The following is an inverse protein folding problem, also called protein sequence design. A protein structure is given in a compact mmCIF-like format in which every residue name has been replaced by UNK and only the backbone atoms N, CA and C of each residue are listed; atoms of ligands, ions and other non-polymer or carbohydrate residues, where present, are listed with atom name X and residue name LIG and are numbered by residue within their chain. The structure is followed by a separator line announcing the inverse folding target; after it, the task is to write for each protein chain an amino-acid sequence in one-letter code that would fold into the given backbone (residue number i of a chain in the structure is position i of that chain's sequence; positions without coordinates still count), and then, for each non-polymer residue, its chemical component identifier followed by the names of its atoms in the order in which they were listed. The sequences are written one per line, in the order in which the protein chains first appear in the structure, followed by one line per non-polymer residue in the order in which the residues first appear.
data_IF_897201391621
#
_entry.id   IF_897201391621
#
_cell.length_a   1.000
_cell.length_b   1.000
_cell.length_c   1.000
_cell.angle_alpha   90.00
_cell.angle_beta   90.00
_cell.angle_gamma   90.00
#
_symmetry.space_group_name_H-M   'P 1'
#
loop_
_entity.id
_entity.type
_entity.pdbx_description
1 polymer ?
#
# COMPACT_ATOMS: atom_id res chain seq x y z
N UNK A 1 -11.76 -6.37 -4.67
CA UNK A 1 -10.24 -6.15 -5.01
C UNK A 1 -9.82 -5.16 -3.64
N UNK A 2 -8.45 -5.56 -3.18
CA UNK A 2 -7.59 -5.09 -2.11
C UNK A 2 -7.81 -3.71 -2.34
N UNK A 3 -8.35 -3.07 -3.18
CA UNK A 3 -8.08 -1.21 -3.24
C UNK A 3 -9.53 -0.92 -2.75
N UNK A 4 -11.03 -1.81 -2.82
CA UNK A 4 -11.77 -1.46 -2.76
C UNK A 4 -12.19 -1.65 -1.41
N UNK A 5 -11.19 -2.15 -0.49
CA UNK A 5 -11.46 -1.96 1.16
C UNK A 5 -10.86 -0.37 1.53
N UNK A 6 -10.62 0.36 0.57
CA UNK A 6 -10.09 1.58 1.05
C UNK A 6 -11.11 2.44 0.14
N UNK A 7 -10.71 3.70 0.77
CA UNK A 7 -10.88 5.65 0.30
C UNK A 7 -10.07 5.77 -0.76
N UNK A 8 -10.74 7.09 -1.15
CA UNK A 8 -9.92 7.83 -1.91
C UNK A 8 -8.95 6.62 -3.59
N UNK A 9 -9.64 5.52 -3.52
CA UNK A 9 -8.89 4.74 -4.70
C UNK A 9 -9.11 5.04 -6.10
N UNK A 10 -10.01 6.02 -6.00
CA UNK A 10 -10.08 6.92 -7.56
C UNK A 10 -9.12 6.87 -8.81
N UNK A 11 -8.00 7.46 -8.24
CA UNK A 11 -6.48 7.58 -9.02
C UNK A 11 -5.95 5.95 -9.61
N UNK A 12 -5.82 5.45 -8.58
CA UNK A 12 -4.91 4.18 -8.76
C UNK A 12 -6.10 3.42 -9.92
N UNK A 13 -7.59 3.69 -9.85
CA UNK A 13 -8.10 2.35 -10.81
C UNK A 13 -8.62 3.47 -11.87
N UNK A 14 -7.76 4.81 -12.46
CA UNK A 14 -7.72 6.12 -13.47
C UNK A 14 -6.53 5.28 -14.24
N UNK A 15 -5.48 4.99 -13.26
CA UNK A 15 -4.20 4.46 -13.67
C UNK A 15 -4.11 3.41 -14.35
N UNK A 16 -4.59 2.32 -14.09
CA UNK A 16 -5.02 0.91 -14.63
C UNK A 16 -5.99 -0.09 -15.00
N UNK A 17 -6.01 -0.05 -16.16
CA UNK A 17 -7.05 -0.92 -16.15
C UNK A 17 -7.50 -2.00 -15.61
N UNK A 18 -6.46 -2.96 -14.95
CA UNK A 18 -6.50 -4.33 -14.36
C UNK A 18 -5.80 -3.51 -12.74
N UNK A 19 -6.15 -3.57 -11.82
CA UNK A 19 -4.86 -2.74 -10.76
C UNK A 19 -4.05 -4.14 -10.51
N UNK A 20 -2.81 -3.80 -10.06
CA UNK A 20 -1.73 -4.67 -10.11
C UNK A 20 -1.96 -5.82 -8.78
N UNK A 21 -2.08 -6.98 -8.43
CA UNK A 21 -1.99 -7.89 -7.34
C UNK A 21 -1.00 -7.07 -6.19
N UNK A 22 -0.71 -6.86 -5.07
CA UNK A 22 0.10 -6.31 -4.45
C UNK A 22 1.11 -7.85 -4.03
N UNK A 23 1.91 -8.21 -4.75
CA UNK A 23 2.98 -9.26 -4.64
C UNK A 23 4.00 -8.97 -5.25
N UNK A 24 5.20 -9.52 -4.59
CA UNK A 24 6.59 -9.73 -4.56
C UNK A 24 7.07 -8.20 -4.61
N UNK A 25 6.18 -7.23 -3.97
CA UNK A 25 6.74 -5.76 -3.98
C UNK A 25 7.68 -5.19 -3.46
N UNK A 26 8.55 -4.20 -3.44
CA UNK A 26 9.48 -3.09 -2.82
C UNK A 26 8.64 -2.82 -1.59
N UNK A 27 9.28 -2.70 -0.35
CA UNK A 27 8.25 -1.70 0.45
C UNK A 27 9.12 -0.86 1.10
N UNK A 28 9.03 0.42 0.69
CA UNK A 28 10.10 1.57 0.74
C UNK A 28 10.13 1.69 2.87
N UNK A 29 8.44 1.93 3.23
CA UNK A 29 8.15 2.14 4.52
C UNK A 29 7.24 1.61 5.29
N UNK A 30 6.93 1.32 6.67
CA UNK A 30 5.80 0.89 7.19
C UNK A 30 6.31 2.10 8.34
N UNK A 31 5.66 2.89 8.77
CA UNK A 31 5.57 4.57 9.64
C UNK A 31 4.55 4.08 10.59
N UNK A 32 4.89 4.11 11.81
CA UNK A 32 4.00 4.42 12.95
C UNK A 32 3.70 5.91 13.07
N UNK A 33 2.88 6.83 12.90
CA UNK A 33 3.31 7.89 13.71
C UNK A 33 1.76 8.10 14.64
N UNK A 34 1.18 9.45 14.45
CA UNK A 34 0.42 10.01 16.02
C UNK A 34 0.00 8.97 16.78
N UNK A 35 1.22 8.57 17.68
CA UNK A 35 0.86 8.08 18.85
C UNK A 35 0.81 6.87 18.78
N UNK A 36 0.72 6.04 17.56
CA UNK A 36 0.36 4.36 17.22
C UNK A 36 -1.29 4.69 16.61
N UNK A 37 -2.28 5.87 16.81
CA UNK A 37 -3.14 5.86 15.68
C UNK A 37 -3.21 5.48 14.39
N UNK A 38 -2.06 6.32 13.30
CA UNK A 38 -1.91 5.87 12.20
C UNK A 38 -0.34 5.07 11.86
N UNK A 39 -0.53 4.05 10.79
CA UNK A 39 0.70 3.28 9.89
C UNK A 39 0.12 4.40 8.77
N UNK A 40 1.46 4.26 8.37
CA UNK A 40 1.27 4.59 6.78
C UNK A 40 2.37 3.45 6.28
N UNK A 41 1.65 2.50 4.77
CA UNK A 41 2.91 1.37 3.93
C UNK A 41 3.23 2.16 2.99
N UNK A 42 4.33 2.52 2.36
CA UNK A 42 4.89 2.82 1.05
C UNK A 42 5.47 1.97 0.19
N UNK A 43 5.12 1.22 -0.51
CA UNK A 43 5.30 0.20 -1.84
C UNK A 43 5.52 1.04 -3.40
N UNK A 44 6.33 -0.06 -3.78
CA UNK A 44 5.93 0.30 -5.35
C UNK A 44 5.29 -0.96 -6.11
N UNK A 45 4.46 -0.45 -7.03
CA UNK A 45 3.79 -1.13 -8.06
C UNK A 45 4.55 -2.45 -9.24
N UNK A 46 3.89 -3.28 -9.20
CA UNK A 46 4.95 -4.14 -10.04
C UNK A 46 5.00 -4.06 -11.28
N UNK A 47 4.29 -3.53 -11.84
CA UNK A 47 3.70 -3.14 -12.91
C UNK A 47 3.85 -1.50 -13.10
N UNK A 48 4.14 -0.78 -14.17
CA UNK A 48 4.04 0.55 -14.54
C UNK A 48 2.37 0.81 -14.68
N UNK A 49 1.83 1.85 -15.12
CA UNK A 49 0.62 2.34 -15.08
C UNK A 49 0.09 2.11 -16.26
N UNK A 50 -0.82 1.53 -16.91
CA UNK A 50 -1.77 1.62 -17.99
C UNK A 50 -2.04 2.94 -18.83
N UNK A 51 -2.59 4.39 -18.10
CA UNK A 51 -2.81 5.39 -18.04
C UNK A 51 -1.82 6.46 -17.53
N UNK A 52 -0.51 6.32 -17.80
CA UNK A 52 -0.19 7.18 -16.68
C UNK A 52 -0.11 9.09 -17.23
N UNK A 53 -0.38 9.67 -16.08
CA UNK A 53 -0.51 10.75 -16.19
C UNK A 53 0.87 11.80 -17.36
N UNK A 54 0.37 12.65 -18.23
CA UNK A 54 1.64 13.51 -19.46
C UNK A 54 2.93 13.61 -18.67
N UNK A 55 3.17 14.09 -17.82
CA UNK A 55 4.26 14.39 -16.85
C UNK A 55 5.12 13.39 -16.46
N UNK A 56 4.68 11.75 -16.02
CA UNK A 56 5.35 10.86 -16.12
C UNK A 56 5.99 10.11 -17.42
N UNK A 57 5.32 9.99 -18.54
CA UNK A 57 6.17 9.96 -19.71
C UNK A 57 6.99 10.81 -20.15
N UNK A 58 6.62 12.23 -20.08
CA UNK A 58 7.84 13.24 -20.44
C UNK A 58 8.92 13.09 -19.59
N UNK A 59 9.12 12.74 -18.10
CA UNK A 59 9.84 12.55 -16.89
C UNK A 59 10.45 11.17 -17.08
N UNK A 60 9.98 10.54 -18.06
CA UNK A 60 10.13 8.79 -18.55
C UNK A 60 11.09 8.22 -17.00
N UNK A 61 9.60 8.19 -16.67
CA UNK A 61 8.93 7.40 -15.17
C UNK A 61 8.53 6.00 -15.55
N UNK A 62 9.05 4.84 -14.64
CA UNK A 62 8.66 3.51 -14.81
C UNK A 62 8.47 2.73 -13.97
N UNK A 63 8.47 3.48 -12.58
CA UNK A 63 7.84 3.21 -11.25
C UNK A 63 6.54 3.33 -11.09
N UNK A 64 5.81 3.13 -10.18
CA UNK A 64 4.59 3.81 -9.41
C UNK A 64 4.41 3.44 -7.86
N UNK A 65 5.04 4.50 -7.22
CA UNK A 65 4.84 4.71 -5.76
C UNK A 65 3.32 5.06 -4.90
N UNK A 66 2.96 3.79 -4.24
CA UNK A 66 1.88 4.21 -3.36
C UNK A 66 2.24 4.18 -2.25
N UNK A 67 1.33 5.11 -1.25
CA UNK A 67 1.51 5.35 -0.11
C UNK A 67 0.16 5.17 0.23
N UNK A 68 -0.63 3.93 1.37
CA UNK A 68 -1.41 3.51 2.41
C UNK A 68 -1.52 3.94 3.35
N UNK A 69 -2.77 4.84 3.45
CA UNK A 69 -2.81 5.25 5.36
C UNK A 69 -3.71 4.44 5.89
N UNK A 70 -3.53 4.15 7.54
CA UNK A 70 -4.52 3.52 7.84
C UNK A 70 -4.63 4.30 9.67
N UNK A 71 -5.47 4.12 9.70
CA UNK A 71 -6.00 5.01 11.02
C UNK A 71 -6.66 3.80 12.02
N UNK A 72 -7.08 4.88 13.31
CA UNK A 72 -7.65 3.59 14.28
C UNK A 72 -7.03 2.36 14.62
N UNK A 73 -5.88 2.43 14.85
CA UNK A 73 -4.93 1.20 14.75
C UNK A 73 -5.66 0.11 15.88
N UNK A 74 -6.10 -0.61 15.82
CA UNK A 74 -6.16 -1.86 16.97
C UNK A 74 -5.01 -2.76 17.61
N UNK A 75 -4.22 -3.21 16.49
CA UNK A 75 -3.39 -4.02 16.54
C UNK A 75 -2.15 -3.91 15.66
N UNK A 76 -0.34 -4.00 16.02
CA UNK A 76 0.19 -3.94 14.93
C UNK A 76 1.43 -4.82 15.57
N UNK A 77 2.18 -5.84 14.90
CA UNK A 77 3.20 -6.72 14.64
C UNK A 77 3.77 -6.33 13.34
N UNK A 78 5.58 -5.89 13.68
CA UNK A 78 6.26 -5.83 12.66
C UNK A 78 7.27 -6.36 12.83
N UNK A 79 8.07 -7.67 12.19
CA UNK A 79 9.36 -8.33 12.31
C UNK A 79 9.98 -8.00 10.98
N UNK A 80 11.18 -7.99 10.89
CA UNK A 80 12.33 -7.79 9.80
C UNK A 80 12.92 -9.36 9.72
N UNK A 81 13.18 -9.71 8.89
CA UNK A 81 14.45 -10.31 8.85
C UNK A 81 15.76 -10.39 7.88
N UNK A 82 15.61 -9.06 7.08
CA UNK A 82 17.00 -8.61 6.45
C UNK A 82 16.49 -7.39 6.04
N UNK A 83 17.51 -6.22 5.84
CA UNK A 83 17.58 -5.09 5.22
C UNK A 83 16.86 -4.67 3.82
N UNK A 84 16.69 -5.45 2.85
CA UNK A 84 16.16 -5.43 1.88
C UNK A 84 14.80 -6.02 1.94
N UNK A 85 13.82 -4.93 2.04
CA UNK A 85 12.39 -5.17 2.37
C UNK A 85 11.55 -5.53 0.68
N UNK A 86 11.00 -6.45 0.95
CA UNK A 86 10.41 -6.90 -0.05
C UNK A 86 8.82 -8.17 0.55
N UNK A 87 7.85 -7.90 0.18
CA UNK A 87 6.96 -8.19 0.05
C UNK A 87 5.61 -9.02 -0.16
N UNK A 88 4.60 -9.79 0.45
CA UNK A 88 3.61 -9.60 -0.38
C UNK A 88 2.36 -8.84 0.81
N UNK A 89 1.34 -7.79 0.27
CA UNK A 89 0.03 -7.36 1.16
C UNK A 89 -0.28 -7.96 0.61
N UNK A 90 -1.78 -8.37 1.75
CA UNK A 90 -3.07 -9.01 1.64
C UNK A 90 -3.48 -8.27 2.40
N UNK A 91 -5.25 -6.98 1.46
CA UNK A 91 -5.58 -6.10 2.54
C UNK A 91 -6.94 -6.90 2.44
N UNK A 92 -7.81 -7.20 3.31
CA UNK A 92 -8.86 -7.49 3.60
C UNK A 92 -10.27 -6.85 4.22
N UNK A 93 -11.38 -6.99 4.90
CA UNK A 93 -12.48 -6.12 5.61
C UNK A 93 -12.68 -7.43 6.05
N UNK A 94 -12.92 -7.18 7.50
CA UNK A 94 -13.95 -8.34 7.83
C UNK A 94 -15.09 -8.29 8.63
N UNK A 95 -15.93 -9.05 8.87
CA UNK A 95 -17.38 -9.22 9.21
C UNK A 95 -17.65 -7.99 10.15
N UNK A 96 -16.60 -7.42 11.12
CA UNK A 96 -17.11 -6.17 11.73
C UNK A 96 -16.73 -4.81 11.50
N UNK A 97 -16.07 -4.50 10.31
CA UNK A 97 -15.54 -3.61 9.44
C UNK A 97 -14.37 -3.43 9.69
N UNK A 98 -13.41 -3.63 10.46
CA UNK A 98 -11.97 -3.71 10.45
C UNK A 98 -11.52 -3.94 9.10
N UNK A 99 -10.51 -3.09 8.91
CA UNK A 99 -9.41 -3.79 7.65
C UNK A 99 -7.92 -4.25 8.49
N UNK A 100 -7.77 -5.27 8.07
CA UNK A 100 -6.69 -6.36 8.49
C UNK A 100 -5.78 -6.31 7.10
N UNK A 101 -4.45 -5.66 7.43
CA UNK A 101 -3.27 -5.77 6.48
C UNK A 101 -2.07 -7.20 6.89
N UNK A 102 -1.77 -7.77 5.66
CA UNK A 102 -0.94 -8.57 6.26
C UNK A 102 -0.18 -8.88 5.26
N UNK A 103 1.49 -8.05 5.50
CA UNK A 103 2.46 -8.55 4.93
C UNK A 103 3.23 -9.64 5.14
N UNK A 104 3.99 -9.89 4.33
CA UNK A 104 4.59 -11.28 4.47
C UNK A 104 5.62 -11.34 3.30
N UNK A 105 7.42 -12.03 3.89
CA UNK A 105 8.26 -12.10 3.49
C UNK A 105 9.67 -11.18 3.80
N UNK A 106 10.42 -10.32 3.50
CA UNK A 106 11.82 -9.99 4.23
C UNK A 106 11.43 -9.48 5.20
N UNK A 107 9.94 -8.50 4.79
CA UNK A 107 9.25 -7.67 6.21
C UNK A 107 8.12 -8.56 6.66
N UNK A 108 7.48 -8.93 7.82
CA UNK A 108 6.30 -9.16 7.69
C UNK A 108 5.72 -8.14 8.99
N UNK A 109 4.67 -8.54 8.76
CA UNK A 109 3.38 -7.13 9.71
C UNK A 109 2.18 -7.53 9.32
N UNK A 110 1.22 -7.69 10.72
CA UNK A 110 -0.20 -7.91 10.81
C UNK A 110 -0.51 -6.50 11.58
N UNK A 111 -1.53 -5.76 10.58
CA UNK A 111 -2.07 -4.24 11.31
C UNK A 111 -3.19 -4.88 10.87
N UNK A 112 -4.25 -3.91 12.34
CA UNK A 112 -5.95 -4.26 12.06
C UNK A 112 -5.92 -2.66 12.97
N UNK A 113 -6.81 -2.41 11.59
CA UNK A 113 -7.49 -0.40 11.60
C UNK A 113 -8.93 -0.35 11.36
N UNK A 114 -9.33 1.04 11.89
CA UNK A 114 -10.63 0.72 11.47
C UNK A 114 -11.05 1.36 9.91
N UNK A 115 -10.01 1.68 9.51
CA UNK A 115 -10.16 2.29 8.78
C UNK A 115 -8.61 2.70 7.62
N UNK A 116 -8.65 2.65 6.18
CA UNK A 116 -7.77 3.16 5.25
C UNK A 116 -8.17 3.86 4.11
N UNK A 117 -7.11 4.38 3.80
CA UNK A 117 -7.00 5.10 2.41
C UNK A 117 -5.86 5.32 1.64
N UNK A 118 -5.70 5.47 0.52
CA UNK A 118 -4.78 6.31 -0.62
C UNK A 118 -4.45 7.18 -0.32
N UNK A 119 -2.99 7.83 0.61
CA UNK A 119 -2.58 9.06 0.81
C UNK A 119 -1.89 9.32 -0.33
N UNK A 120 -1.38 8.92 -1.09
CA UNK A 120 -0.24 9.19 -2.49
C UNK A 120 -0.49 8.17 -3.19
N UNK A 121 -0.23 8.39 -4.25
CA UNK A 121 0.39 7.64 -5.73
C UNK A 121 0.65 8.52 -6.41
N UNK A 122 2.13 8.36 -6.81
CA UNK A 122 3.11 8.98 -7.60
C UNK A 122 4.06 7.93 -8.26
N UNK A 123 4.77 9.02 -9.51
CA UNK A 123 5.59 8.22 -10.65
C UNK A 123 6.93 8.47 -10.32
N UNK A 124 7.78 8.00 -10.96
CA UNK A 124 9.34 8.08 -10.89
C UNK A 124 10.07 7.50 -11.70
#
# INVERSE_FOLDING_TARGET
MWYDNLSENTFIKMLYKDVPPLKNLRIEEIKISREGDRITIGFDLPVFADNPPKKWIEGGYTTVFVELDFFDIQEITLRSSNNTYRGNIDIEKDDLGFININISGTVEATIKAGSGLFQSVRGF
#
